data_IF_593225921996
#
_entry.id   IF_593225921996
#
_cell.length_a   1.000
_cell.length_b   1.000
_cell.length_c   1.000
_cell.angle_alpha   90.00
_cell.angle_beta   90.00
_cell.angle_gamma   90.00
#
_symmetry.space_group_name_H-M   'P 1'
#
loop_
_entity.id
_entity.type
_entity.pdbx_description
1 polymer ?
#
# COMPACT_ATOMS: atom_id res chain seq x y z
N UNK A 1 11.70 29.04 -2.58
CA UNK A 1 11.99 27.92 -2.09
C UNK A 1 10.63 27.78 -1.08
N UNK A 2 10.49 26.53 -1.28
CA UNK A 2 8.79 26.10 -0.80
C UNK A 2 8.71 25.69 1.10
N UNK A 3 8.34 26.50 1.34
CA UNK A 3 7.84 26.46 2.71
C UNK A 3 7.81 25.15 3.27
N UNK A 4 7.99 24.28 4.31
CA UNK A 4 7.65 23.29 4.82
C UNK A 4 6.17 23.42 4.91
N UNK A 5 4.97 22.75 4.19
CA UNK A 5 3.84 22.67 5.13
C UNK A 5 3.41 21.77 6.67
N UNK A 6 3.35 22.61 7.34
CA UNK A 6 2.52 22.36 8.91
C UNK A 6 1.52 21.76 8.81
N UNK A 7 1.47 20.97 9.69
CA UNK A 7 0.63 19.88 10.07
C UNK A 7 -0.01 20.07 11.63
N UNK A 8 -0.68 19.42 11.42
CA UNK A 8 -1.86 20.09 12.57
C UNK A 8 -2.87 18.94 13.14
N UNK A 9 -2.84 18.37 14.33
CA UNK A 9 -3.92 17.97 15.46
C UNK A 9 -4.96 18.44 15.66
N UNK A 10 -6.15 18.74 15.19
CA UNK A 10 -7.16 19.57 15.65
C UNK A 10 -8.09 19.59 17.06
N UNK A 11 -7.72 18.57 17.61
CA UNK A 11 -8.70 18.14 18.91
C UNK A 11 -7.90 18.72 19.86
N UNK A 12 -5.94 18.20 20.01
CA UNK A 12 -5.55 19.03 20.86
C UNK A 12 -4.75 21.01 20.40
N UNK A 13 -5.27 20.96 19.57
CA UNK A 13 -4.64 22.04 18.54
C UNK A 13 -3.05 22.57 18.87
N UNK A 14 -2.47 20.56 18.36
CA UNK A 14 -0.97 20.84 18.63
C UNK A 14 -0.59 20.98 17.13
N UNK A 15 0.65 21.85 16.57
CA UNK A 15 1.36 22.28 15.72
C UNK A 15 2.15 21.64 15.54
N UNK A 16 3.02 20.92 14.14
CA UNK A 16 3.89 20.37 13.64
C UNK A 16 4.61 21.14 12.79
N UNK A 17 5.78 21.59 12.75
CA UNK A 17 5.96 22.64 11.87
C UNK A 17 6.94 21.69 10.47
N UNK A 18 6.91 20.61 10.33
CA UNK A 18 7.38 19.77 9.54
C UNK A 18 7.05 18.47 9.60
N UNK A 19 6.40 18.17 8.47
CA UNK A 19 6.21 16.34 8.34
C UNK A 19 7.21 15.05 8.92
N UNK A 20 8.15 15.46 9.09
CA UNK A 20 9.44 14.54 9.64
C UNK A 20 8.84 14.86 11.22
N UNK A 21 9.03 16.19 12.37
CA UNK A 21 8.53 16.12 13.41
C UNK A 21 7.03 15.08 13.48
N UNK A 22 6.09 15.50 12.44
CA UNK A 22 4.63 14.80 12.58
C UNK A 22 4.84 13.54 12.69
N UNK A 23 5.70 12.82 11.69
CA UNK A 23 6.22 11.74 11.46
C UNK A 23 6.63 11.26 12.79
N UNK A 24 7.82 11.59 13.81
CA UNK A 24 8.44 11.21 14.80
C UNK A 24 7.37 11.17 16.36
N UNK A 25 6.57 12.26 16.08
CA UNK A 25 5.52 12.10 16.87
C UNK A 25 4.41 10.99 17.42
N UNK A 26 4.12 10.28 15.75
CA UNK A 26 2.94 9.32 15.60
C UNK A 26 4.06 8.32 15.84
N UNK A 27 5.73 8.39 15.78
CA UNK A 27 6.19 7.04 15.79
C UNK A 27 6.63 6.93 17.10
N UNK A 28 6.34 8.11 18.19
CA UNK A 28 6.84 8.50 19.41
C UNK A 28 5.27 7.43 20.23
N UNK A 29 4.09 7.60 19.62
CA UNK A 29 3.29 6.79 20.08
C UNK A 29 3.05 5.44 20.09
N UNK A 30 3.17 5.04 18.61
CA UNK A 30 3.57 3.56 18.64
C UNK A 30 4.48 3.01 19.03
N UNK A 31 5.70 3.39 19.03
CA UNK A 31 7.31 2.90 20.13
C UNK A 31 6.70 2.81 21.58
N UNK A 32 5.85 3.74 22.67
CA UNK A 32 5.21 3.57 23.72
C UNK A 32 4.47 2.18 24.15
N UNK A 33 3.59 2.30 23.03
CA UNK A 33 2.39 1.12 22.29
C UNK A 33 3.07 -0.23 22.40
N UNK A 34 4.06 0.04 21.57
CA UNK A 34 4.83 -1.48 21.44
C UNK A 34 5.84 -1.99 22.58
N UNK A 35 5.83 -1.40 23.30
CA UNK A 35 6.90 -1.83 24.55
C UNK A 35 5.95 -2.27 26.18
N UNK A 36 4.60 -1.85 25.40
CA UNK A 36 3.69 -2.42 26.69
C UNK A 36 3.05 -3.67 26.30
N UNK A 37 2.90 -4.83 27.26
CA UNK A 37 2.83 -6.17 26.87
C UNK A 37 1.49 -6.56 26.18
N UNK A 38 0.47 -5.78 26.01
CA UNK A 38 -1.27 -5.74 25.76
C UNK A 38 -0.92 -4.91 24.34
N UNK A 39 0.14 -3.53 24.12
CA UNK A 39 0.16 -2.78 22.90
C UNK A 39 -0.99 -1.75 22.94
N UNK A 40 -1.33 -1.84 24.05
CA UNK A 40 -2.37 -0.49 24.20
C UNK A 40 -1.50 0.57 23.97
N UNK A 41 -2.34 1.54 22.75
CA UNK A 41 -2.27 3.27 23.60
C UNK A 41 -2.93 3.27 24.70
N UNK A 42 -3.27 3.64 25.85
CA UNK A 42 -3.31 4.39 26.91
C UNK A 42 -3.55 5.98 26.75
N UNK A 43 -2.45 6.51 26.52
CA UNK A 43 -2.53 8.49 26.73
C UNK A 43 -4.04 8.62 26.26
N UNK A 44 -4.69 9.40 26.51
CA UNK A 44 -5.99 9.71 26.29
C UNK A 44 -5.66 10.79 25.11
N UNK A 45 -4.61 11.72 25.08
CA UNK A 45 -3.60 12.54 24.06
C UNK A 45 -3.05 11.83 22.84
N UNK A 46 -2.56 10.75 23.01
CA UNK A 46 -2.25 9.99 22.09
C UNK A 46 -3.48 9.30 21.44
N UNK A 47 -4.55 8.50 21.66
CA UNK A 47 -5.29 8.47 21.19
C UNK A 47 -6.33 9.08 20.37
N UNK A 48 -6.42 10.56 20.83
CA UNK A 48 -7.09 11.78 20.02
C UNK A 48 -6.22 12.15 18.81
N UNK A 49 -4.75 12.56 19.17
CA UNK A 49 -3.64 12.24 18.17
C UNK A 49 -3.76 11.46 16.81
N UNK A 50 -4.21 10.28 17.32
CA UNK A 50 -3.99 9.28 16.38
C UNK A 50 -5.63 9.51 15.41
N UNK A 51 -6.84 9.68 16.33
CA UNK A 51 -8.23 9.77 15.30
C UNK A 51 -7.74 11.09 14.05
N UNK A 52 -7.16 12.09 15.10
CA UNK A 52 -6.61 13.46 14.02
C UNK A 52 -6.37 12.91 12.56
N UNK A 53 -5.01 12.15 13.17
CA UNK A 53 -4.11 11.44 12.12
C UNK A 53 -5.04 10.87 10.81
N UNK A 54 -5.31 9.98 11.43
CA UNK A 54 -6.83 8.97 10.68
C UNK A 54 -7.69 10.00 9.54
N UNK A 55 -7.96 10.50 10.03
CA UNK A 55 -9.15 11.66 9.81
C UNK A 55 -8.50 12.53 8.73
N UNK A 56 -7.67 13.51 9.12
CA UNK A 56 -6.60 14.45 7.77
C UNK A 56 -5.62 13.79 7.45
N UNK A 57 -5.07 13.04 7.72
CA UNK A 57 -3.96 12.72 7.04
C UNK A 57 -3.48 10.80 6.28
N UNK A 58 -4.17 10.09 6.97
CA UNK A 58 -4.22 8.57 6.95
C UNK A 58 -4.40 8.35 5.07
N UNK A 59 -3.96 7.82 4.54
CA UNK A 59 -4.67 7.32 2.81
C UNK A 59 -5.70 6.48 2.85
N UNK A 60 -5.97 5.54 3.76
CA UNK A 60 -7.27 4.60 4.23
C UNK A 60 -8.55 5.43 5.28
N UNK A 61 -8.85 6.69 5.07
CA UNK A 61 -9.24 7.54 6.02
C UNK A 61 -10.63 7.30 5.67
N UNK A 62 -11.34 6.97 4.33
CA UNK A 62 -12.35 6.65 4.03
C UNK A 62 -12.72 5.83 4.12
N UNK A 63 -12.25 4.62 3.85
CA UNK A 63 -12.24 3.07 4.17
C UNK A 63 -12.51 2.32 6.04
N UNK A 64 -11.32 2.99 6.61
CA UNK A 64 -11.65 3.35 8.07
C UNK A 64 -12.83 3.74 8.34
N UNK A 65 -13.27 5.12 8.57
CA UNK A 65 -14.78 5.57 8.46
C UNK A 65 -15.77 5.03 7.93
N UNK A 66 -15.80 3.85 7.53
CA UNK A 66 -16.58 3.81 6.49
C UNK A 66 -17.62 1.74 7.50
N UNK A 67 -16.58 1.96 8.64
CA UNK A 67 -16.80 0.49 9.27
C UNK A 67 -16.22 0.42 11.00
N UNK A 68 -15.64 1.20 11.11
CA UNK A 68 -15.11 1.85 12.17
C UNK A 68 -15.29 3.17 12.95
N UNK A 69 -16.39 3.14 13.70
CA UNK A 69 -17.08 4.01 15.18
C UNK A 69 -15.79 4.69 15.63
N UNK A 70 -14.84 6.01 15.11
CA UNK A 70 -13.92 6.72 15.58
C UNK A 70 -14.07 7.18 16.70
N UNK A 71 -15.24 7.83 17.23
CA UNK A 71 -15.65 7.98 18.74
C UNK A 71 -15.97 7.12 19.78
N UNK A 72 -15.56 5.87 19.37
CA UNK A 72 -15.99 4.60 19.71
C UNK A 72 -15.37 3.59 19.46
N UNK A 73 -13.64 3.77 19.54
CA UNK A 73 -12.76 3.29 19.19
C UNK A 73 -11.66 2.86 20.58
N UNK A 74 -10.36 2.09 20.17
CA UNK A 74 -9.40 2.33 21.04
C UNK A 74 -7.96 1.71 19.74
N UNK A 75 -6.63 1.86 19.97
CA UNK A 75 -6.03 1.44 19.22
C UNK A 75 -4.78 0.67 19.91
N UNK A 76 -4.22 -0.31 19.01
CA UNK A 76 -3.52 -1.48 19.95
C UNK A 76 -2.28 -1.78 18.94
N UNK A 77 -1.16 -2.19 18.87
CA UNK A 77 -0.03 -2.53 18.31
C UNK A 77 -0.25 -4.34 18.75
N UNK A 78 -0.02 -4.47 17.56
CA UNK A 78 -0.01 -5.99 17.76
C UNK A 78 0.84 -6.68 16.08
N UNK A 79 1.03 -8.16 16.06
CA UNK A 79 1.37 -8.56 14.49
C UNK A 79 0.14 -9.27 13.88
N UNK A 80 -0.03 -8.57 12.80
CA UNK A 80 -0.72 -9.18 11.75
C UNK A 80 -0.87 -10.57 11.58
N UNK A 81 -1.66 -11.46 11.24
CA UNK A 81 -1.64 -12.86 10.77
C UNK A 81 -0.62 -13.06 9.37
N UNK A 82 0.69 -13.48 9.73
CA UNK A 82 1.68 -13.82 8.48
C UNK A 82 2.51 -12.96 8.26
N UNK A 83 2.88 -11.98 9.44
CA UNK A 83 3.44 -10.61 9.10
C UNK A 83 4.38 -10.96 10.91
N UNK A 84 5.84 -10.20 10.35
CA UNK A 84 6.62 -10.33 11.68
C UNK A 84 6.83 -8.91 12.12
N UNK A 85 6.55 -8.31 11.57
CA UNK A 85 6.39 -6.48 12.12
C UNK A 85 5.04 -6.24 12.93
N UNK A 86 5.18 -6.05 13.90
CA UNK A 86 3.75 -5.17 14.54
C UNK A 86 3.44 -3.69 14.01
N UNK A 87 1.92 -3.67 13.64
CA UNK A 87 1.00 -2.99 13.02
C UNK A 87 0.37 -2.19 13.85
N UNK A 88 0.44 -1.12 13.97
CA UNK A 88 -0.93 -0.17 14.68
C UNK A 88 -1.72 -0.31 14.25
N UNK A 89 -2.69 -0.87 14.86
CA UNK A 89 -4.44 -1.20 14.55
C UNK A 89 -5.33 -0.12 15.30
N UNK A 90 -6.50 0.33 14.64
CA UNK A 90 -7.62 0.72 15.02
C UNK A 90 -9.39 -0.40 15.55
N UNK A 91 -9.62 -0.26 16.32
CA UNK A 91 -10.62 -1.31 16.62
C UNK A 91 -11.33 -0.34 17.19
N UNK A 92 -13.03 -0.96 16.33
CA UNK A 92 -14.40 -0.32 17.00
C UNK A 92 -14.32 -1.28 18.41
N UNK A 93 -15.21 -0.53 19.47
CA UNK A 93 -15.35 -1.04 20.86
C UNK A 93 -16.77 -2.28 20.28
N UNK A 94 -17.40 -1.63 19.67
CA UNK A 94 -18.88 -2.22 19.74
C UNK A 94 -18.91 -3.15 18.97
N UNK A 95 -17.93 -3.63 17.94
CA UNK A 95 -18.39 -4.53 17.09
C UNK A 95 -16.86 -5.23 17.06
N UNK A 96 -15.99 -5.11 17.60
CA UNK A 96 -14.75 -5.60 17.49
C UNK A 96 -13.61 -5.80 16.06
N UNK A 97 -14.41 -5.17 15.29
CA UNK A 97 -13.45 -4.85 13.64
C UNK A 97 -12.64 -4.33 13.77
N UNK A 98 -11.03 -4.52 13.15
CA UNK A 98 -10.04 -4.08 13.11
C UNK A 98 -9.64 -3.62 11.92
N UNK A 99 -8.93 -2.77 11.86
CA UNK A 99 -8.02 -2.20 10.67
C UNK A 99 -6.51 -1.73 10.78
N UNK A 100 -5.48 -2.58 10.56
CA UNK A 100 -4.10 -1.41 10.87
C UNK A 100 -4.01 -0.34 9.40
N UNK A 101 -3.14 0.39 9.91
CA UNK A 101 -2.71 1.76 9.10
C UNK A 101 -1.40 2.27 9.41
N UNK A 102 -0.98 2.98 8.23
CA UNK A 102 0.47 3.29 8.39
C UNK A 102 0.62 4.73 8.70
N UNK A 103 1.45 5.60 9.60
CA UNK A 103 1.66 6.54 9.97
C UNK A 103 2.85 7.45 9.01
N UNK A 104 3.45 6.43 8.24
CA UNK A 104 4.86 6.86 7.57
C UNK A 104 4.85 7.46 6.82
N UNK A 105 3.85 7.54 5.71
CA UNK A 105 3.47 7.77 3.99
C UNK A 105 2.20 8.61 4.34
N UNK A 106 1.74 9.69 4.77
CA UNK A 106 0.51 10.35 4.28
C UNK A 106 1.23 11.90 3.55
N UNK A 107 0.04 12.46 3.46
CA UNK A 107 0.12 13.41 3.07
C UNK A 107 1.37 13.63 1.48
N UNK A 108 1.33 12.65 0.72
CA UNK A 108 1.87 12.26 -0.42
C UNK A 108 1.02 11.27 -1.42
N UNK A 109 0.47 12.05 -2.01
CA UNK A 109 -0.65 11.43 -2.65
C UNK A 109 0.09 10.64 -3.78
N UNK A 110 0.50 9.34 -4.24
CA UNK A 110 0.85 8.07 -4.92
C UNK A 110 0.92 9.10 -6.29
N UNK A 111 2.15 9.18 -6.70
CA UNK A 111 2.35 9.95 -7.97
C UNK A 111 1.27 9.01 -9.34
N UNK A 112 0.66 9.61 -10.46
CA UNK A 112 0.36 8.62 -11.16
C UNK A 112 1.16 7.88 -11.93
N UNK A 113 2.41 8.02 -11.70
CA UNK A 113 3.41 7.14 -12.39
C UNK A 113 3.37 5.88 -10.93
N UNK A 114 3.16 6.00 -9.64
CA UNK A 114 3.21 5.14 -8.98
C UNK A 114 1.70 4.23 -8.14
N UNK A 115 1.26 5.15 -9.03
CA UNK A 115 -0.56 4.46 -9.26
C UNK A 115 -0.91 3.59 -10.59
N UNK A 116 0.07 4.12 -11.45
CA UNK A 116 -0.07 2.78 -12.45
C UNK A 116 1.26 2.34 -12.39
N UNK A 117 2.55 2.00 -11.78
CA UNK A 117 3.34 1.42 -11.35
C UNK A 117 2.55 0.43 -10.41
N UNK A 118 1.41 0.53 -9.64
CA UNK A 118 0.87 -0.47 -8.69
C UNK A 118 -0.05 -1.46 -9.32
N UNK A 119 -0.54 -0.76 -10.06
CA UNK A 119 -1.50 -1.06 -11.58
C UNK A 119 -1.26 -2.29 -12.20
N UNK A 120 0.22 -1.96 -12.77
CA UNK A 120 1.31 -2.99 -13.26
C UNK A 120 1.10 -4.34 -12.74
N UNK A 121 2.08 -3.93 -11.04
CA UNK A 121 2.63 -4.89 -10.46
C UNK A 121 1.20 -5.89 -10.08
N UNK A 122 -0.41 -5.88 -10.18
CA UNK A 122 -1.21 -6.81 -9.92
C UNK A 122 -1.46 -7.50 -10.75
N UNK A 123 -1.15 -7.19 -12.32
CA UNK A 123 -1.36 -7.54 -13.42
C UNK A 123 -0.26 -8.77 -13.63
N UNK A 124 1.08 -8.16 -13.30
CA UNK A 124 1.90 -9.38 -12.84
C UNK A 124 2.09 -10.37 -11.89
N UNK A 125 1.30 -9.72 -10.93
CA UNK A 125 1.16 -11.16 -9.86
C UNK A 125 -0.34 -12.03 -10.36
N UNK A 126 -0.97 -11.65 -10.96
CA UNK A 126 -1.86 -12.57 -11.54
C UNK A 126 -1.44 -13.58 -12.69
N UNK A 127 -0.13 -13.11 -13.32
CA UNK A 127 0.17 -13.28 -14.39
C UNK A 127 1.30 -14.80 -13.67
N UNK A 128 1.93 -14.57 -12.89
CA UNK A 128 2.88 -15.00 -12.29
C UNK A 128 2.50 -16.48 -11.02
N UNK A 129 1.26 -15.69 -10.75
CA UNK A 129 0.31 -16.77 -10.18
C UNK A 129 -0.62 -18.28 -11.00
N UNK A 130 -0.64 -17.69 -11.83
CA UNK A 130 -1.08 -18.49 -13.22
C UNK A 130 -0.02 -18.99 -13.85
N UNK A 131 1.15 -18.80 -14.22
CA UNK A 131 2.48 -19.64 -14.35
C UNK A 131 2.78 -20.23 -13.44
N UNK A 132 2.56 -20.29 -12.03
CA UNK A 132 3.35 -21.15 -10.87
C UNK A 132 2.28 -22.24 -10.64
N UNK A 133 0.78 -22.12 -11.10
CA UNK A 133 0.07 -23.18 -11.35
C UNK A 133 0.63 -24.14 -12.01
N UNK A 134 1.04 -23.53 -13.43
CA UNK A 134 0.82 -24.91 -14.17
C UNK A 134 2.63 -25.48 -14.08
N UNK A 135 3.45 -24.55 -13.86
CA UNK A 135 4.94 -24.76 -13.38
C UNK A 135 4.68 -26.21 -12.34
N UNK A 136 3.66 -25.74 -11.30
CA UNK A 136 3.72 -26.77 -10.01
C UNK A 136 2.99 -28.27 -10.87
N UNK A 137 1.94 -27.92 -11.44
CA UNK A 137 1.37 -29.14 -12.05
C UNK A 137 2.75 -29.99 -12.64
N UNK A 138 3.48 -29.70 -13.65
CA UNK A 138 4.76 -30.10 -14.75
C UNK A 138 5.65 -30.82 -13.43
N UNK A 139 5.72 -30.02 -12.54
CA UNK A 139 7.13 -30.45 -11.73
C UNK A 139 6.69 -31.76 -10.63
N UNK A 140 5.27 -31.70 -10.30
CA UNK A 140 4.25 -32.16 -9.24
C UNK A 140 4.63 -31.58 -7.92
N UNK A 141 4.63 -30.76 -8.06
CA UNK A 141 5.15 -29.49 -6.55
C UNK A 141 3.68 -28.88 -6.31
N UNK A 142 3.90 -28.69 -4.91
CA UNK A 142 2.65 -27.87 -4.45
C UNK A 142 2.62 -26.39 -5.05
N UNK A 143 2.18 -25.38 -5.18
CA UNK A 143 2.01 -24.13 -5.84
C UNK A 143 1.93 -22.66 -5.08
N UNK A 144 1.94 -23.43 -3.47
CA UNK A 144 1.99 -22.35 -2.66
C UNK A 144 3.37 -22.42 -1.70
N UNK A 145 4.39 -23.36 -2.32
CA UNK A 145 5.32 -23.80 -1.34
C UNK A 145 6.76 -22.81 -1.88
N UNK A 146 6.31 -22.59 -3.36
CA UNK A 146 7.68 -21.69 -4.02
C UNK A 146 6.99 -19.65 -4.89
N UNK A 147 7.31 -18.93 -4.75
CA UNK A 147 7.43 -17.42 -5.01
C UNK A 147 8.19 -17.42 -6.91
N UNK A 148 7.54 -16.82 -7.60
CA UNK A 148 8.33 -16.92 -8.96
C UNK A 148 8.96 -15.26 -8.97
N UNK A 149 10.41 -15.40 -8.98
CA UNK A 149 10.79 -14.24 -9.07
C UNK A 149 11.58 -13.48 -10.05
N UNK A 150 11.37 -12.04 -10.19
CA UNK A 150 12.40 -11.74 -11.59
C UNK A 150 13.53 -11.48 -11.14
N UNK A 151 14.56 -11.80 -11.91
CA UNK A 151 15.91 -11.20 -11.78
C UNK A 151 16.46 -9.76 -12.57
N UNK A 152 15.97 -10.06 -13.48
CA UNK A 152 15.67 -8.94 -14.97
C UNK A 152 15.02 -9.34 -16.01
N UNK A 153 14.67 -8.35 -16.40
CA UNK A 153 14.43 -6.52 -16.01
C UNK A 153 13.49 -6.90 -14.66
N UNK A 154 13.90 -5.65 -14.04
CA UNK A 154 12.45 -5.51 -12.87
C UNK A 154 12.17 -4.96 -13.04
N UNK A 155 10.70 -5.23 -12.12
CA UNK A 155 9.42 -4.82 -12.87
C UNK A 155 9.33 -2.99 -12.63
N UNK A 156 10.16 -2.84 -12.31
CA UNK A 156 10.25 -0.85 -12.42
C UNK A 156 10.45 -0.96 -14.01
N UNK A 157 11.97 -1.37 -14.68
CA UNK A 157 12.18 -1.09 -15.74
C UNK A 157 11.08 -1.52 -17.35
N UNK A 158 10.68 -2.72 -16.71
CA UNK A 158 9.30 -2.91 -17.48
C UNK A 158 8.40 -1.81 -17.69
N UNK A 159 7.91 -1.38 -16.56
CA UNK A 159 6.61 -0.17 -16.32
C UNK A 159 7.40 1.10 -16.80
N UNK A 160 8.80 1.26 -16.86
CA UNK A 160 9.43 2.62 -17.51
C UNK A 160 9.16 1.86 -18.98
N UNK A 161 9.33 0.89 -19.63
CA UNK A 161 9.76 0.83 -20.90
C UNK A 161 8.05 0.59 -21.60
N UNK A 162 7.33 0.08 -21.16
CA UNK A 162 6.14 0.28 -21.49
C UNK A 162 5.55 1.44 -21.65
N UNK A 163 5.45 2.39 -20.40
CA UNK A 163 5.17 3.92 -20.41
C UNK A 163 5.82 4.42 -21.64
N UNK A 164 7.05 4.40 -22.01
CA UNK A 164 7.90 5.23 -23.18
C UNK A 164 7.47 4.29 -24.29
N UNK A 165 7.30 3.07 -24.86
CA UNK A 165 6.41 2.63 -25.68
C UNK A 165 4.85 2.87 -26.20
N UNK A 166 4.25 3.71 -25.02
CA UNK A 166 3.06 3.88 -25.15
C UNK A 166 2.79 5.60 -25.08
N UNK A 167 4.64 6.29 -25.11
CA UNK A 167 4.47 7.23 -24.60
C UNK A 167 2.74 8.11 -23.86
N UNK A 168 3.09 7.35 -22.91
CA UNK A 168 2.29 7.89 -21.98
C UNK A 168 2.37 8.54 -20.50
N UNK A 169 3.83 8.95 -20.54
CA UNK A 169 4.56 9.37 -19.32
C UNK A 169 4.24 10.88 -19.06
N UNK A 170 3.84 11.39 -19.72
CA UNK A 170 3.28 12.95 -19.41
C UNK A 170 1.39 13.44 -19.52
N UNK A 171 0.65 12.18 -19.42
CA UNK A 171 -0.57 11.69 -19.17
C UNK A 171 -0.43 10.85 -18.22
N UNK A 172 0.26 10.43 -17.79
CA UNK A 172 -0.35 9.43 -16.53
C UNK A 172 -1.40 9.69 -15.72
N UNK A 173 -1.65 10.72 -15.06
CA UNK A 173 -2.51 11.56 -14.73
C UNK A 173 -4.09 11.30 -15.19
N UNK A 174 -4.35 11.26 -16.39
CA UNK A 174 -5.34 11.37 -17.13
C UNK A 174 -5.51 9.48 -17.65
N UNK A 175 -4.83 8.50 -17.28
CA UNK A 175 -4.07 7.05 -17.68
C UNK A 175 -4.91 6.01 -16.27
N UNK A 176 -4.49 6.67 -15.39
CA UNK A 176 -4.70 6.24 -14.00
C UNK A 176 -5.66 6.44 -12.98
N UNK A 177 -6.46 5.99 -12.33
CA UNK A 177 -7.12 6.51 -10.72
C UNK A 177 -6.40 7.10 -10.13
N UNK A 178 -6.44 8.30 -9.60
CA UNK A 178 -5.98 8.74 -7.93
C UNK A 178 -6.42 7.66 -6.99
N UNK A 179 -5.52 6.97 -6.26
CA UNK A 179 -5.29 6.30 -5.22
C UNK A 179 -6.33 5.31 -5.38
N UNK A 180 -6.95 5.20 -6.38
CA UNK A 180 -7.74 3.74 -6.67
C UNK A 180 -9.73 4.11 -6.38
N UNK A 181 -9.62 5.59 -6.06
CA UNK A 181 -10.87 5.70 -5.76
C UNK A 181 -11.46 4.94 -4.94
N UNK A 182 -10.98 4.51 -3.94
CA UNK A 182 -11.90 3.62 -2.63
C UNK A 182 -11.56 2.38 -3.52
N UNK A 183 -10.63 1.80 -4.17
CA UNK A 183 -10.24 0.27 -4.71
C UNK A 183 -8.94 0.23 -3.48
N UNK A 184 -9.05 -1.35 -4.08
CA UNK A 184 -8.13 -1.34 -3.07
C UNK A 184 -6.34 -1.48 -4.05
N UNK A 185 -6.47 -1.49 -5.43
CA UNK A 185 -5.55 -1.34 -6.82
C UNK A 185 -6.18 -0.22 -7.48
N UNK A 186 -5.26 0.46 -7.98
CA UNK A 186 -5.46 1.69 -9.25
C UNK A 186 -6.19 0.88 -10.29
N UNK A 187 -6.66 1.71 -10.71
CA UNK A 187 -7.73 1.07 -12.45
C UNK A 187 -7.60 2.02 -13.47
N UNK A 188 -7.41 2.01 -14.36
CA UNK A 188 -7.23 2.82 -15.82
C UNK A 188 -8.57 3.27 -15.56
N UNK A 189 -8.52 4.74 -16.22
CA UNK A 189 -9.58 4.90 -16.44
C UNK A 189 -10.49 4.94 -17.97
N UNK A 190 -11.60 4.92 -18.12
CA UNK A 190 -12.26 4.41 -18.91
C UNK A 190 -11.72 4.41 -20.79
N UNK A 191 -10.77 5.37 -20.78
CA UNK A 191 -11.06 5.88 -22.18
C UNK A 191 -9.56 5.12 -22.62
N UNK A 192 -8.87 4.34 -21.32
CA UNK A 192 -7.31 3.89 -21.36
C UNK A 192 -7.48 2.48 -20.90
N UNK A 193 -9.06 1.62 -20.41
CA UNK A 193 -8.77 0.82 -20.22
C UNK A 193 -8.19 -0.59 -21.46
N UNK A 194 -7.86 -0.28 -22.45
CA UNK A 194 -7.20 -1.38 -23.58
C UNK A 194 -5.57 -1.10 -23.43
N UNK A 195 -4.54 0.00 -22.67
CA UNK A 195 -3.73 -0.31 -21.97
C UNK A 195 -3.51 -1.38 -21.27
N UNK A 196 -4.51 -2.18 -20.49
CA UNK A 196 -3.94 -3.30 -20.16
C UNK A 196 -4.16 -4.75 -20.87
N UNK A 197 -4.70 -4.39 -21.74
CA UNK A 197 -4.56 -5.88 -23.10
C UNK A 197 -2.93 -5.78 -23.58
N UNK A 198 -2.71 -3.98 -24.00
CA UNK A 198 -1.43 -3.88 -24.18
C UNK A 198 -0.13 -4.50 -23.00
N UNK A 199 -0.45 -3.72 -22.04
CA UNK A 199 0.29 -3.92 -20.97
C UNK A 199 0.43 -5.47 -20.98
N UNK A 200 -0.12 -6.49 -20.84
CA UNK A 200 0.10 -8.43 -20.92
C UNK A 200 0.39 -8.54 -21.84
N UNK A 201 -0.03 -8.20 -23.09
CA UNK A 201 0.93 -8.87 -24.72
C UNK A 201 2.56 -8.16 -24.25
N UNK A 202 2.47 -7.25 -24.03
CA UNK A 202 3.69 -6.70 -23.81
C UNK A 202 4.75 -7.92 -23.13
N UNK A 203 4.08 -7.53 -21.65
CA UNK A 203 4.95 -8.52 -20.89
C UNK A 203 4.89 -9.70 -20.94
N UNK A 204 3.86 -10.16 -21.82
CA UNK A 204 3.77 -11.68 -22.15
C UNK A 204 5.35 -11.76 -23.66
N UNK A 205 4.96 -10.71 -24.53
CA UNK A 205 6.38 -11.19 -25.04
C UNK A 205 7.85 -10.92 -24.70
N UNK A 206 8.14 -9.88 -23.47
CA UNK A 206 9.05 -10.82 -22.62
C UNK A 206 9.18 -12.19 -22.25
N UNK A 207 8.45 -12.78 -21.45
CA UNK A 207 8.43 -13.51 -21.26
C UNK A 207 9.08 -15.02 -21.25
N UNK A 208 9.37 -15.30 -22.49
CA UNK A 208 10.18 -15.73 -22.98
C UNK A 208 11.44 -15.75 -23.60
N UNK A 209 11.81 -14.52 -24.06
CA UNK A 209 13.08 -13.61 -24.64
C UNK A 209 13.82 -13.08 -23.77
N UNK A 210 12.98 -12.19 -22.81
CA UNK A 210 14.29 -11.53 -21.64
C UNK A 210 13.48 -11.87 -20.16
N UNK A 211 12.61 -12.40 -19.84
CA UNK A 211 12.50 -12.53 -18.29
C UNK A 211 13.20 -14.34 -17.56
N UNK A 212 14.13 -13.64 -17.10
CA UNK A 212 14.72 -14.76 -16.37
C UNK A 212 14.01 -14.72 -15.00
N UNK A 213 13.12 -16.32 -14.64
CA UNK A 213 12.13 -16.13 -13.99
C UNK A 213 13.06 -17.25 -12.72
N UNK A 214 13.13 -17.07 -11.33
CA UNK A 214 13.71 -18.21 -10.39
C UNK A 214 12.40 -19.13 -9.45
N UNK A 215 12.32 -19.52 -9.01
CA UNK A 215 11.54 -20.37 -8.06
C UNK A 215 11.96 -20.03 -6.77
N UNK A 216 11.86 -19.51 -6.08
CA UNK A 216 12.23 -19.72 -4.70
C UNK A 216 11.09 -20.09 -3.32
N UNK A 217 11.75 -20.83 -2.40
CA UNK A 217 10.74 -21.22 -1.15
C UNK A 217 9.76 -19.75 -0.80
N UNK A 218 8.73 -20.39 -0.43
CA UNK A 218 8.01 -19.32 0.38
C UNK A 218 8.05 -19.50 2.11
N UNK A 219 9.23 -18.96 2.58
CA UNK A 219 9.27 -19.18 4.14
C UNK A 219 8.36 -18.54 4.96
#
# INVERSE_FOLDING_TARGET
>A
MSRAKPHFLKTRNVLFPTKGKFVKHLQTIYHRAKSRKNGLVVPNDDILDLIDFIQDYCDKSEEIQSYIDLENCYFIVKNPEGYDEPCLFVVDKNTGKEKHFGFRNFGCPPTPYLNFKRFCIHIIQDFKFNYRIKLSQELGKSYDEYDLWHKKPTTKEIVDEFVALKEIGDKLDLVISPNGLGNNVPYLMPDYEYLKKDFIDFYQSKVATELNFELKPRN
#
